data_IF_233968793360
#
_entry.id   IF_233968793360
#
_cell.length_a   1.000
_cell.length_b   1.000
_cell.length_c   1.000
_cell.angle_alpha   90.00
_cell.angle_beta   90.00
_cell.angle_gamma   90.00
#
_symmetry.space_group_name_H-M   'P 1'
#
loop_
_entity.id
_entity.type
_entity.pdbx_description
1 polymer ?
#
# COMPACT_ATOMS: atom_id res chain seq x y z
N UNK A 1 -50.99 12.60 1.18
CA UNK A 1 -49.59 11.82 1.07
C UNK A 1 -48.83 12.25 0.67
N UNK A 2 -47.88 13.19 0.89
CA UNK A 2 -47.20 14.07 0.17
C UNK A 2 -46.19 14.21 1.32
N UNK A 3 -45.88 13.77 2.66
CA UNK A 3 -44.97 14.20 3.38
C UNK A 3 -44.20 12.81 4.08
N UNK A 4 -45.02 11.64 3.52
CA UNK A 4 -44.26 10.17 3.91
C UNK A 4 -42.82 10.08 2.89
N UNK A 5 -42.76 10.79 1.94
CA UNK A 5 -41.83 10.39 0.75
C UNK A 5 -40.18 10.98 1.32
N UNK A 6 -40.14 11.89 2.34
CA UNK A 6 -38.79 13.10 2.84
C UNK A 6 -38.31 11.85 3.89
N UNK A 7 -38.91 11.07 4.40
CA UNK A 7 -37.98 10.56 5.80
C UNK A 7 -37.49 9.11 5.26
N UNK A 8 -37.18 8.79 4.31
CA UNK A 8 -36.22 7.74 3.55
C UNK A 8 -34.91 7.83 3.33
N UNK A 9 -34.59 9.78 3.31
CA UNK A 9 -33.53 10.54 2.76
C UNK A 9 -32.29 10.91 3.51
N UNK A 10 -32.75 10.01 4.81
CA UNK A 10 -31.95 11.20 6.27
C UNK A 10 -31.02 9.99 6.91
N UNK A 11 -30.47 8.80 6.70
CA UNK A 11 -29.65 8.10 7.27
C UNK A 11 -28.02 7.20 6.41
N UNK A 12 -27.69 8.30 5.23
CA UNK A 12 -26.51 7.80 4.69
C UNK A 12 -25.82 8.81 5.60
N UNK A 13 -25.47 8.46 6.61
CA UNK A 13 -23.91 9.05 7.65
C UNK A 13 -22.54 8.73 7.29
N UNK A 14 -22.24 9.09 6.27
CA UNK A 14 -20.59 8.75 5.90
C UNK A 14 -20.06 8.98 7.25
N UNK A 15 -19.94 8.07 8.10
CA UNK A 15 -19.57 8.21 9.31
C UNK A 15 -18.00 7.52 8.91
N UNK A 16 -16.75 8.22 9.61
CA UNK A 16 -15.61 7.57 8.99
C UNK A 16 -15.51 6.44 9.85
N UNK A 17 -14.69 5.24 9.26
CA UNK A 17 -14.66 3.77 9.97
C UNK A 17 -14.18 4.14 11.07
N UNK A 18 -14.15 3.16 12.12
CA UNK A 18 -13.60 3.18 13.15
C UNK A 18 -12.71 2.25 13.61
N UNK A 19 -13.28 0.99 12.78
CA UNK A 19 -12.91 -0.69 12.56
C UNK A 19 -12.47 -1.14 10.96
N UNK A 20 -11.62 -1.77 11.04
CA UNK A 20 -10.67 -1.81 9.51
C UNK A 20 -11.60 -2.63 8.82
N UNK A 21 -12.94 -3.20 9.27
CA UNK A 21 -13.63 -4.02 8.31
C UNK A 21 -14.69 -3.51 8.09
N UNK A 22 -14.93 -2.33 8.31
CA UNK A 22 -15.90 -0.73 8.00
C UNK A 22 -15.42 -0.33 6.95
N UNK A 23 -13.72 -0.59 6.79
CA UNK A 23 -13.43 0.48 5.72
C UNK A 23 -14.23 0.14 4.29
N UNK A 24 -15.00 1.81 3.53
CA UNK A 24 -15.81 1.18 2.29
C UNK A 24 -14.74 1.87 1.15
N UNK A 25 -13.63 2.65 1.77
CA UNK A 25 -12.84 2.70 0.67
C UNK A 25 -11.62 2.09 0.20
N UNK A 26 -11.12 2.58 -0.64
CA UNK A 26 -9.48 2.03 -0.89
C UNK A 26 -8.43 1.48 0.28
N UNK A 27 -7.90 -0.02 0.33
CA UNK A 27 -7.20 -0.14 1.21
C UNK A 27 -5.80 -0.38 0.50
N UNK A 28 -4.81 0.41 1.67
CA UNK A 28 -3.37 0.28 1.70
C UNK A 28 -2.56 -0.40 2.90
N UNK A 29 -1.55 -0.92 2.50
CA UNK A 29 -0.60 -1.15 3.09
C UNK A 29 0.44 0.01 3.17
N UNK A 30 1.00 0.18 4.33
CA UNK A 30 2.12 1.42 4.26
C UNK A 30 3.07 1.31 4.96
N UNK A 31 4.39 1.55 4.43
CA UNK A 31 5.40 0.74 5.06
C UNK A 31 6.31 2.17 5.09
N UNK A 32 6.80 2.13 6.31
CA UNK A 32 7.79 3.11 6.26
C UNK A 32 9.76 3.19 7.04
N UNK A 33 10.40 3.14 5.79
CA UNK A 33 11.36 2.27 6.33
C UNK A 33 12.48 3.84 6.40
N UNK A 34 13.71 3.34 6.96
CA UNK A 34 15.09 4.01 7.15
C UNK A 34 15.83 3.67 5.43
N UNK A 35 16.66 3.66 5.24
CA UNK A 35 18.01 4.02 3.80
C UNK A 35 19.08 2.77 5.12
N UNK A 36 18.70 1.04 5.02
CA UNK A 36 20.04 0.72 6.05
C UNK A 36 21.49 0.98 5.61
N UNK A 37 22.25 0.84 6.87
CA UNK A 37 24.04 0.78 6.52
C UNK A 37 24.64 0.69 5.46
N UNK A 38 25.17 1.31 4.49
CA UNK A 38 25.43 0.51 2.61
C UNK A 38 23.92 0.41 2.28
N UNK A 39 22.90 0.80 2.47
CA UNK A 39 21.93 0.74 1.54
C UNK A 39 22.00 1.75 0.71
N UNK A 40 20.82 2.17 -0.06
CA UNK A 40 20.62 3.27 -0.83
C UNK A 40 19.11 3.84 -1.52
N UNK A 41 19.00 4.85 -1.43
CA UNK A 41 17.67 5.33 -2.27
C UNK A 41 17.37 4.50 -4.02
N UNK A 42 18.28 4.15 -4.45
CA UNK A 42 18.22 3.69 -5.97
C UNK A 42 18.10 2.32 -5.57
N UNK A 43 18.33 1.61 -4.69
CA UNK A 43 18.09 -0.11 -4.50
C UNK A 43 17.23 -0.07 -3.76
N UNK A 44 16.52 0.76 -3.11
CA UNK A 44 14.72 0.65 -2.41
C UNK A 44 14.06 1.12 -4.07
N UNK A 45 14.50 1.79 -4.49
CA UNK A 45 13.79 2.31 -5.57
C UNK A 45 13.42 1.34 -6.64
N UNK A 46 14.36 0.38 -6.77
CA UNK A 46 14.49 -0.97 -7.74
C UNK A 46 13.36 -2.26 -6.98
N UNK A 47 13.95 -2.29 -5.71
CA UNK A 47 12.93 -3.05 -5.05
C UNK A 47 11.19 -2.54 -5.36
N UNK A 48 11.24 -1.34 -5.31
CA UNK A 48 9.82 -0.84 -5.43
C UNK A 48 9.19 -1.03 -6.66
N UNK A 49 10.11 -1.00 -7.50
CA UNK A 49 9.76 -1.55 -9.03
C UNK A 49 9.03 -3.23 -9.43
N UNK A 50 10.81 -3.73 -8.67
CA UNK A 50 9.71 -5.24 -8.59
C UNK A 50 9.10 -5.49 -8.34
N UNK A 51 8.37 -5.26 -6.54
CA UNK A 51 7.08 -5.01 -6.16
C UNK A 51 5.84 -4.79 -6.98
N UNK A 52 5.98 -3.40 -7.91
CA UNK A 52 5.22 -3.06 -8.79
C UNK A 52 4.75 -4.40 -9.92
N UNK A 53 6.04 -4.91 -10.42
CA UNK A 53 5.37 -5.56 -11.70
C UNK A 53 5.03 -6.73 -11.12
N UNK A 54 5.78 -7.10 -9.69
CA UNK A 54 5.25 -8.48 -9.40
C UNK A 54 3.64 -8.71 -9.35
N UNK A 55 2.81 -7.68 -9.70
CA UNK A 55 1.49 -7.28 -8.94
C UNK A 55 1.11 -7.21 -10.50
N UNK A 56 1.11 -6.40 -11.13
CA UNK A 56 1.44 -6.18 -12.87
C UNK A 56 1.52 -7.21 -13.45
N UNK A 57 1.97 -8.31 -13.01
CA UNK A 57 2.79 -9.75 -14.04
C UNK A 57 1.41 -10.74 -13.72
N UNK A 58 0.79 -10.46 -12.62
CA UNK A 58 -0.51 -10.87 -12.43
C UNK A 58 -1.85 -10.58 -12.88
N UNK A 59 -2.03 -9.42 -13.54
CA UNK A 59 -3.27 -8.61 -13.83
C UNK A 59 -4.33 -8.21 -12.85
N UNK A 60 -2.97 -8.07 -11.53
CA UNK A 60 -3.28 -7.19 -10.06
C UNK A 60 -3.66 -5.59 -10.92
N UNK A 61 -4.53 -4.36 -10.40
CA UNK A 61 -4.53 -3.56 -10.46
C UNK A 61 -3.95 -2.79 -9.14
N UNK A 62 -3.52 -3.65 -8.19
CA UNK A 62 -2.85 -2.93 -6.85
C UNK A 62 -1.49 -2.30 -7.62
N UNK A 63 -1.47 -1.00 -6.92
CA UNK A 63 -0.39 0.03 -7.03
C UNK A 63 0.13 0.01 -5.81
N UNK A 64 1.96 0.03 -6.29
CA UNK A 64 2.75 0.45 -5.36
C UNK A 64 3.48 1.60 -5.81
N UNK A 65 3.07 2.15 -4.40
CA UNK A 65 3.71 3.74 -4.79
C UNK A 65 4.99 4.25 -3.76
N UNK A 66 6.00 4.26 -4.33
CA UNK A 66 7.26 4.66 -3.67
C UNK A 66 6.94 6.16 -3.76
N UNK A 67 7.98 6.74 -2.58
CA UNK A 67 7.68 8.22 -1.86
C UNK A 67 8.74 8.54 -0.92
N UNK A 68 9.65 9.25 -0.98
CA UNK A 68 10.52 9.98 -0.35
C UNK A 68 10.58 10.50 0.37
N UNK A 69 10.49 10.75 2.10
CA UNK A 69 10.10 11.52 2.81
C UNK A 69 11.23 12.89 3.83
N UNK A 70 11.24 13.60 3.01
CA UNK A 70 11.84 15.35 3.96
C UNK A 70 11.47 15.65 5.61
N UNK A 71 12.12 16.24 6.20
CA UNK A 71 11.64 16.69 7.23
C UNK A 71 11.21 17.96 6.81
N UNK A 72 10.55 18.91 7.62
CA UNK A 72 10.15 19.98 7.51
C UNK A 72 10.73 20.63 8.78
N UNK A 73 11.13 21.69 8.72
CA UNK A 73 11.78 22.65 10.18
C UNK A 73 10.32 23.29 10.58
N UNK A 74 10.70 23.88 12.16
CA UNK A 74 9.41 24.95 12.64
C UNK A 74 8.53 25.95 11.73
N UNK A 75 9.49 26.30 10.97
CA UNK A 75 8.95 27.39 9.73
C UNK A 75 8.54 27.11 8.36
N UNK A 76 8.32 25.47 8.80
CA UNK A 76 7.50 24.54 7.29
C UNK A 76 8.76 24.16 5.97
N UNK A 77 9.87 24.85 5.93
CA UNK A 77 11.17 24.74 5.13
C UNK A 77 11.27 23.49 5.17
N UNK A 78 11.57 22.81 3.67
CA UNK A 78 12.32 21.33 3.55
C UNK A 78 13.41 20.99 3.94
N UNK A 79 13.80 20.18 4.70
CA UNK A 79 15.44 19.96 4.72
C UNK A 79 16.03 19.04 3.82
N UNK A 80 17.00 19.26 3.06
CA UNK A 80 17.54 18.58 2.31
C UNK A 80 17.84 17.24 1.89
N UNK A 81 17.82 16.80 3.63
CA UNK A 81 18.30 15.39 4.04
C UNK A 81 16.85 14.27 3.51
N UNK A 82 17.45 13.23 2.93
CA UNK A 82 15.75 11.95 2.93
C UNK A 82 16.03 11.78 4.69
N UNK A 83 14.79 11.50 4.88
CA UNK A 83 14.27 11.31 6.15
C UNK A 83 14.05 9.68 6.27
N UNK A 84 13.33 9.34 5.42
CA UNK A 84 12.61 7.69 5.11
C UNK A 84 12.45 7.40 3.89
N UNK A 85 12.37 6.66 3.59
CA UNK A 85 11.80 5.58 1.94
C UNK A 85 10.11 4.89 2.45
N UNK A 86 9.23 5.06 1.50
CA UNK A 86 8.13 4.85 1.98
C UNK A 86 7.55 4.38 1.10
N UNK A 87 7.03 3.10 1.04
CA UNK A 87 5.90 2.39 -0.23
C UNK A 87 4.06 2.68 0.53
N UNK A 88 3.81 2.56 -0.49
CA UNK A 88 2.22 2.79 0.03
C UNK A 88 1.81 1.30 -1.22
N UNK A 89 1.06 0.44 -0.50
CA UNK A 89 0.38 -0.35 -1.19
C UNK A 89 -0.80 -0.30 -2.01
N UNK A 90 -1.57 0.23 -2.74
CA UNK A 90 -2.81 0.51 -2.95
C UNK A 90 -3.61 -0.38 -3.60
N UNK A 91 -4.96 -0.59 -3.43
CA UNK A 91 -6.03 -1.42 -4.01
C UNK A 91 -7.27 -1.23 -4.06
N UNK A 92 -8.21 -1.08 -5.02
CA UNK A 92 -10.22 -1.50 -4.20
C UNK A 92 -9.77 -2.44 -3.63
N UNK A 93 -10.84 -2.78 -2.71
CA UNK A 93 -11.74 -3.78 -1.78
C UNK A 93 -11.46 -5.01 -3.15
N UNK A 94 -12.38 -4.53 -4.50
CA UNK A 94 -11.94 -6.07 -5.25
C UNK A 94 -10.82 -6.33 -6.03
N UNK A 95 -9.80 -5.25 -5.73
CA UNK A 95 -8.43 -5.96 -6.10
C UNK A 95 -8.05 -6.48 -5.38
N UNK A 96 -8.29 -6.40 -4.01
CA UNK A 96 -7.57 -6.93 -2.97
C UNK A 96 -8.68 -8.58 -2.38
N UNK A 97 -9.48 -8.27 -2.76
CA UNK A 97 -10.50 -9.89 -3.21
C UNK A 97 -9.67 -10.45 -4.09
N UNK A 98 -9.61 -9.97 -5.52
CA UNK A 98 -8.80 -10.80 -6.95
C UNK A 98 -7.76 -10.81 -6.22
N UNK A 99 -7.02 -10.42 -5.72
CA UNK A 99 -5.65 -10.86 -5.56
C UNK A 99 -5.44 -11.83 -4.55
N UNK A 100 -5.84 -11.78 -3.85
CA UNK A 100 -6.40 -12.87 -2.07
C UNK A 100 -6.88 -14.59 -2.97
N UNK A 101 -7.98 -14.34 -3.73
CA UNK A 101 -8.49 -15.33 -4.89
C UNK A 101 -7.67 -15.96 -5.74
N UNK A 102 -6.73 -15.14 -6.31
CA UNK A 102 -5.60 -15.64 -7.42
C UNK A 102 -4.66 -16.55 -6.96
N UNK A 103 -4.24 -15.99 -4.99
CA UNK A 103 -3.23 -16.70 -4.91
C UNK A 103 -3.67 -18.04 -3.96
N UNK A 104 -4.83 -18.05 -3.86
CA UNK A 104 -5.72 -19.52 -3.50
C UNK A 104 -5.79 -20.38 -3.96
N UNK A 105 -5.85 -19.88 -5.71
CA UNK A 105 -5.99 -20.95 -6.36
C UNK A 105 -5.22 -21.07 -7.13
N UNK A 106 -3.56 -20.57 -6.89
CA UNK A 106 -2.41 -21.03 -7.70
C UNK A 106 -2.21 -22.96 -7.38
N UNK A 107 -1.57 -22.90 -8.46
CA UNK A 107 -1.12 -24.54 -8.56
C UNK A 107 0.39 -24.37 -7.90
N UNK A 108 0.95 -25.47 -7.16
CA UNK A 108 2.10 -25.60 -6.41
C UNK A 108 3.56 -25.12 -7.30
N UNK A 109 3.63 -24.95 -8.58
CA UNK A 109 4.23 -24.42 -9.73
C UNK A 109 4.63 -23.03 -9.46
N UNK A 110 3.34 -22.47 -9.72
CA UNK A 110 2.79 -20.92 -9.97
C UNK A 110 3.01 -20.27 -8.55
N UNK A 111 2.76 -20.58 -7.32
CA UNK A 111 3.39 -20.46 -6.07
C UNK A 111 4.35 -20.51 -5.79
N UNK A 112 5.05 -21.18 -6.23
CA UNK A 112 6.80 -21.26 -6.01
C UNK A 112 7.49 -19.82 -6.64
N UNK A 113 6.76 -20.29 -8.07
CA UNK A 113 7.52 -18.92 -8.88
C UNK A 113 7.33 -17.69 -7.93
N UNK A 114 6.26 -17.78 -7.86
CA UNK A 114 5.34 -16.56 -7.30
C UNK A 114 6.13 -15.69 -5.77
N UNK A 115 6.57 -16.88 -4.98
CA UNK A 115 7.14 -16.74 -3.70
C UNK A 115 8.57 -16.60 -3.99
N UNK A 116 9.21 -17.14 -5.34
CA UNK A 116 10.74 -16.50 -5.69
C UNK A 116 10.85 -15.25 -6.08
N UNK A 117 9.88 -14.95 -6.93
CA UNK A 117 9.94 -13.51 -7.37
C UNK A 117 9.54 -12.42 -6.16
N UNK A 118 9.01 -12.89 -5.22
CA UNK A 118 8.64 -12.03 -3.76
C UNK A 118 9.86 -12.18 -3.36
N UNK A 119 10.50 -13.15 -2.72
CA UNK A 119 11.72 -12.92 -2.06
C UNK A 119 13.04 -12.36 -2.43
N UNK A 120 12.89 -12.44 -4.09
CA UNK A 120 14.12 -11.64 -4.90
C UNK A 120 13.75 -9.75 -4.53
N UNK A 121 12.60 -9.16 -4.65
CA UNK A 121 12.26 -8.30 -4.43
C UNK A 121 12.48 -7.88 -2.67
N UNK A 122 12.01 -8.84 -2.10
CA UNK A 122 12.55 -8.45 -0.69
C UNK A 122 13.82 -8.64 0.14
N UNK A 123 14.97 -9.44 -0.98
CA UNK A 123 16.22 -9.41 -0.53
C UNK A 123 16.41 -7.90 -0.72
N UNK A 124 16.63 -7.42 -1.81
CA UNK A 124 16.39 -6.22 -2.34
C UNK A 124 16.43 -4.80 -1.52
N UNK A 125 15.36 -5.23 -0.94
CA UNK A 125 14.54 -4.20 -0.32
C UNK A 125 15.24 -4.34 0.96
N UNK A 126 15.41 -5.26 1.83
CA UNK A 126 15.84 -5.86 3.35
C UNK A 126 17.38 -5.18 3.16
N UNK A 127 17.93 -5.72 2.25
CA UNK A 127 19.94 -5.33 1.95
C UNK A 127 19.53 -3.57 1.87
N UNK A 128 18.87 -2.71 1.45
CA UNK A 128 18.69 -1.45 1.17
C UNK A 128 17.95 -0.54 2.36
N UNK A 129 17.24 -0.83 2.87
CA UNK A 129 16.45 -0.37 4.22
C UNK A 129 16.34 -1.65 5.20
N UNK A 130 15.70 -0.56 6.26
CA UNK A 130 15.31 -1.16 7.82
C UNK A 130 13.94 -0.61 7.66
N UNK A 131 12.82 -1.43 7.62
CA UNK A 131 11.75 -1.26 8.29
C UNK A 131 11.21 -0.83 9.58
N UNK A 132 10.76 0.45 9.65
CA UNK A 132 9.77 1.37 11.11
C UNK A 132 9.04 0.86 11.47
N UNK A 133 7.83 1.04 10.31
CA UNK A 133 6.65 1.41 10.58
C UNK A 133 6.09 0.52 9.12
N UNK A 134 4.59 -0.03 10.00
CA UNK A 134 3.91 -0.77 9.27
C UNK A 134 2.36 -0.72 9.59
N UNK A 135 1.60 0.03 8.86
CA UNK A 135 0.17 0.29 9.25
C UNK A 135 -0.68 -0.35 7.93
N UNK A 136 -1.96 -0.86 7.90
CA UNK A 136 -3.21 -0.78 7.39
C UNK A 136 -3.64 0.09 7.34
N UNK A 137 -3.89 1.01 5.86
CA UNK A 137 -4.80 2.20 6.14
C UNK A 137 -6.14 1.96 5.14
N UNK A 138 -7.37 2.78 5.66
CA UNK A 138 -8.60 2.63 5.09
C UNK A 138 -8.21 4.13 4.19
N UNK A 139 -8.17 4.42 2.62
CA UNK A 139 -8.28 5.50 2.40
C UNK A 139 -9.58 5.99 1.48
N UNK A 140 -9.76 6.73 2.45
CA UNK A 140 -11.48 7.51 2.47
C UNK A 140 -11.44 8.11 1.26
N UNK A 141 -12.02 7.92 0.35
CA UNK A 141 -12.58 8.99 -1.03
C UNK A 141 -13.75 9.47 -0.80
N UNK A 142 -13.65 11.09 -0.61
CA UNK A 142 -14.93 12.05 -0.89
C UNK A 142 -15.08 12.08 -2.42
#
# INVERSE_FOLDING_TARGET
>A
MRILLILVLSFYSFAAPTDFSECKGKEANYYVAKIAKGGSAAGWLKASKMHQEFYKDRGSDITVMPMMQYRRDSEGNVTDKLYRATSMVVGSQEAWKKWRSLRVNQNEDEAKKAQKEYDAFMSIYNKNTELTVQRKLCILSW
#
